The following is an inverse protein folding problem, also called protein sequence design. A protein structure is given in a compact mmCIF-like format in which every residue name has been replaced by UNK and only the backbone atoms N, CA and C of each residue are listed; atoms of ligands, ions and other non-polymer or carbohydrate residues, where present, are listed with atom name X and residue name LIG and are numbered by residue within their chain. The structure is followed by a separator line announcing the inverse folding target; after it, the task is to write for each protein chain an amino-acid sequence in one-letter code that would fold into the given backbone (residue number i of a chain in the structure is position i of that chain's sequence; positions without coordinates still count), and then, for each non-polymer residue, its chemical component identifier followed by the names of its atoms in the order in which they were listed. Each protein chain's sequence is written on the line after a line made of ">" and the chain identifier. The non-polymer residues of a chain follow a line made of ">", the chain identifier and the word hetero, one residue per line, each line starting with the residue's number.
data_IF_485417293457
#
_entry.id   IF_485417293457
#
_cell.length_a   1.000
_cell.length_b   1.000
_cell.length_c   1.000
_cell.angle_alpha   90.00
_cell.angle_beta   90.00
_cell.angle_gamma   90.00
#
_symmetry.space_group_name_H-M   'P 1'
#
loop_
_entity.id
_entity.type
_entity.pdbx_description
1 polymer ?
#
# COMPACT_ATOMS: atom_id res chain seq x y z
N UNK A 1 21.70 12.47 13.89
CA UNK A 1 20.97 11.63 13.65
C UNK A 1 19.50 12.21 13.49
N UNK A 2 18.72 12.28 12.04
CA UNK A 2 17.81 12.67 11.21
C UNK A 2 16.31 11.81 11.97
N UNK A 3 15.74 12.22 12.64
CA UNK A 3 14.36 11.72 13.46
C UNK A 3 13.50 11.28 12.39
N UNK A 4 13.17 10.13 12.26
CA UNK A 4 12.04 9.64 11.43
C UNK A 4 11.11 10.35 11.75
N UNK A 5 10.32 11.19 11.10
CA UNK A 5 8.80 11.48 10.86
C UNK A 5 7.71 10.67 10.99
N UNK A 6 7.27 10.29 11.99
CA UNK A 6 5.65 9.62 12.07
C UNK A 6 5.03 9.75 11.08
N UNK A 7 5.14 8.91 10.21
CA UNK A 7 4.21 9.04 9.25
C UNK A 7 2.74 9.58 9.58
N UNK A 8 2.38 10.92 8.95
CA UNK A 8 0.93 11.23 9.28
C UNK A 8 0.19 10.37 8.63
N UNK A 9 -0.94 10.31 9.22
CA UNK A 9 -1.95 9.51 9.60
C UNK A 9 -3.02 10.04 7.92
N UNK A 10 -2.68 9.78 6.69
CA UNK A 10 -3.35 10.18 4.79
C UNK A 10 -4.30 9.52 5.62
N UNK A 11 -5.38 10.09 5.43
CA UNK A 11 -7.08 9.96 5.52
C UNK A 11 -6.56 9.89 3.74
N UNK A 12 -6.60 8.24 3.33
CA UNK A 12 -6.90 7.60 2.18
C UNK A 12 -8.40 8.10 2.02
N UNK A 13 -9.00 9.16 1.33
CA UNK A 13 -10.94 8.58 1.43
C UNK A 13 -10.97 7.76 0.26
N UNK A 14 -11.65 6.42 1.00
CA UNK A 14 -12.03 5.36 0.38
C UNK A 14 -13.17 5.80 -0.69
N UNK A 15 -12.92 5.73 -2.13
CA UNK A 15 -13.86 5.83 -3.57
C UNK A 15 -14.72 5.11 -3.47
N UNK A 16 -16.40 5.37 -2.64
CA UNK A 16 -17.79 4.75 -2.70
C UNK A 16 -17.48 3.01 -3.06
N UNK A 17 -17.69 2.94 -3.90
CA UNK A 17 -17.31 1.66 -3.73
C UNK A 17 -16.50 0.01 -3.22
N UNK A 18 -15.61 1.14 -2.98
CA UNK A 18 -14.44 0.00 -2.50
C UNK A 18 -14.46 -0.71 -1.18
N UNK A 19 -14.72 0.30 -0.07
CA UNK A 19 -15.23 0.13 1.42
C UNK A 19 -15.93 -0.65 1.41
N UNK A 20 -17.47 -0.96 0.70
CA UNK A 20 -18.30 -2.39 1.09
C UNK A 20 -17.02 -3.56 1.13
N UNK A 21 -16.62 -3.44 -0.05
CA UNK A 21 -15.23 -4.92 0.02
C UNK A 21 -14.73 -5.35 0.49
N UNK A 22 -14.13 -4.22 1.21
CA UNK A 22 -12.47 -4.07 2.19
C UNK A 22 -13.39 -4.69 3.95
N UNK A 23 -14.66 -4.11 4.23
CA UNK A 23 -15.23 -4.13 4.81
C UNK A 23 -15.57 -6.03 5.54
N UNK A 24 -16.30 -6.48 3.98
CA UNK A 24 -16.68 -7.45 3.94
C UNK A 24 -15.72 -8.95 3.92
N UNK A 25 -14.24 -8.73 3.44
CA UNK A 25 -13.32 -9.53 3.96
C UNK A 25 -12.31 -8.87 5.30
N UNK A 26 -12.77 -8.23 5.78
CA UNK A 26 -12.18 -7.87 7.14
C UNK A 26 -12.89 -8.89 8.36
N UNK A 27 -14.43 -8.59 7.80
CA UNK A 27 -15.63 -9.48 8.47
C UNK A 27 -15.23 -10.83 8.46
N UNK A 28 -15.11 -11.63 7.08
CA UNK A 28 -14.19 -13.35 6.77
C UNK A 28 -13.36 -13.51 7.64
N UNK A 29 -12.25 -12.67 7.26
CA UNK A 29 -11.18 -12.62 8.09
C UNK A 29 -11.42 -12.51 10.00
N UNK A 30 -12.23 -12.49 10.30
CA UNK A 30 -12.46 -12.00 11.86
C UNK A 30 -13.26 -13.57 12.56
N UNK A 31 -14.32 -14.21 11.25
CA UNK A 31 -14.93 -15.52 11.34
C UNK A 31 -14.02 -16.33 11.27
N UNK A 32 -13.25 -16.68 10.74
CA UNK A 32 -12.00 -17.36 10.11
C UNK A 32 -10.70 -17.48 11.77
N UNK A 33 -10.57 -16.49 12.17
CA UNK A 33 -9.86 -16.02 13.40
C UNK A 33 -10.48 -16.94 14.15
N UNK A 34 -11.81 -16.75 14.66
CA UNK A 34 -13.17 -17.46 15.80
C UNK A 34 -12.44 -19.02 14.95
N UNK A 35 -12.87 -19.32 14.21
CA UNK A 35 -13.05 -20.88 14.03
C UNK A 35 -11.82 -21.07 14.42
N UNK A 36 -10.46 -21.40 13.65
CA UNK A 36 -9.20 -21.26 13.93
C UNK A 36 -8.68 -21.58 15.20
N UNK A 37 -9.44 -20.89 16.79
CA UNK A 37 -9.17 -20.67 17.78
C UNK A 37 -9.81 -21.74 18.69
N UNK A 38 -11.63 -22.08 17.81
CA UNK A 38 -12.23 -23.30 18.28
C UNK A 38 -11.66 -24.62 17.97
N UNK A 39 -10.56 -24.50 16.80
CA UNK A 39 -10.21 -25.93 16.20
C UNK A 39 -8.94 -26.49 16.85
N UNK A 40 -8.44 -25.34 17.59
CA UNK A 40 -6.95 -25.26 18.26
C UNK A 40 -7.10 -25.62 20.04
N UNK A 41 -8.49 -25.63 20.61
CA UNK A 41 -8.64 -26.02 21.51
C UNK A 41 -9.21 -27.69 21.45
N UNK A 42 -9.87 -27.57 20.58
CA UNK A 42 -10.54 -29.23 19.99
C UNK A 42 -9.15 -30.05 19.74
N UNK A 43 -7.92 -29.39 19.32
CA UNK A 43 -6.98 -30.10 19.19
C UNK A 43 -5.80 -30.53 20.44
N UNK A 44 -6.04 -29.40 21.44
CA UNK A 44 -5.66 -29.83 22.69
C UNK A 44 -6.33 -30.93 23.52
N UNK A 45 -7.43 -30.84 23.14
CA UNK A 45 -8.78 -32.02 24.03
C UNK A 45 -8.22 -33.54 23.57
N UNK A 46 -7.91 -33.58 21.84
CA UNK A 46 -7.71 -34.91 21.68
C UNK A 46 -8.81 -34.83 20.59
N UNK A 47 -9.38 -34.21 19.93
CA UNK A 47 -10.81 -34.44 19.10
C UNK A 47 -10.49 -35.52 17.72
N UNK A 48 -11.42 -35.66 17.03
CA UNK A 48 -11.54 -36.72 15.68
C UNK A 48 -10.86 -35.54 14.79
N UNK A 49 -9.51 -36.42 13.80
CA UNK A 49 -8.86 -36.33 13.22
C UNK A 49 -9.47 -35.81 11.93
N UNK A 50 -11.00 -35.26 11.33
CA UNK A 50 -11.75 -34.80 10.59
C UNK A 50 -11.79 -33.24 11.11
N UNK A 51 -11.70 -33.18 12.06
CA UNK A 51 -11.66 -31.72 12.58
C UNK A 51 -10.24 -31.12 12.71
N UNK A 52 -9.11 -31.81 12.83
CA UNK A 52 -7.54 -31.43 12.99
C UNK A 52 -7.30 -31.41 11.39
N UNK A 53 -7.45 -31.58 10.16
CA UNK A 53 -7.68 -31.97 8.71
C UNK A 53 -8.25 -30.28 8.35
N UNK A 54 -9.32 -29.77 8.72
CA UNK A 54 -9.48 -28.33 8.62
C UNK A 54 -8.76 -27.16 9.11
N UNK A 55 -7.89 -27.33 9.94
CA UNK A 55 -7.07 -26.44 10.71
C UNK A 55 -6.14 -25.96 9.32
N UNK A 56 -5.49 -26.64 8.52
CA UNK A 56 -4.67 -26.60 7.13
C UNK A 56 -5.74 -25.76 6.62
N UNK A 57 -6.62 -25.90 6.43
CA UNK A 57 -7.94 -25.15 5.39
C UNK A 57 -7.81 -23.91 5.87
N UNK A 58 -8.30 -23.82 6.66
CA UNK A 58 -8.81 -22.39 7.45
C UNK A 58 -7.09 -21.39 7.33
N UNK A 59 -6.15 -22.11 8.08
CA UNK A 59 -4.99 -20.88 8.16
C UNK A 59 -4.32 -20.60 6.59
N UNK A 60 -5.01 -21.39 5.61
CA UNK A 60 -4.38 -21.16 4.30
C UNK A 60 -5.86 -20.14 3.57
N UNK A 61 -7.03 -20.22 3.95
CA UNK A 61 -7.98 -19.39 3.70
C UNK A 61 -7.63 -17.94 4.08
N UNK A 62 -7.18 -17.47 5.60
CA UNK A 62 -6.65 -16.66 6.27
C UNK A 62 -5.50 -15.77 5.31
N UNK A 63 -4.71 -16.91 5.07
CA UNK A 63 -3.38 -16.08 4.28
C UNK A 63 -3.49 -15.51 2.95
N UNK A 64 -5.23 -16.24 2.02
CA UNK A 64 -5.46 -15.92 1.19
C UNK A 64 -6.21 -14.30 1.23
N UNK A 65 -7.33 -14.51 2.00
CA UNK A 65 -7.87 -13.27 2.56
C UNK A 65 -6.78 -11.86 2.75
N UNK A 66 -5.77 -12.27 3.52
CA UNK A 66 -5.28 -11.24 3.85
C UNK A 66 -3.96 -11.12 3.07
N UNK A 67 -3.64 -11.79 2.05
CA UNK A 67 -2.87 -11.43 1.12
C UNK A 67 -3.66 -10.03 -0.15
N UNK A 68 -5.25 -10.93 -0.70
CA UNK A 68 -5.96 -10.01 -0.91
C UNK A 68 -6.23 -8.35 -0.66
N UNK A 69 -6.44 -7.93 0.43
CA UNK A 69 -6.58 -6.85 1.18
C UNK A 69 -5.22 -6.67 0.80
N UNK A 70 -3.92 -6.74 1.06
CA UNK A 70 -2.51 -6.30 1.54
C UNK A 70 -2.50 -5.84 -0.51
N UNK A 71 -2.72 -6.68 -1.46
CA UNK A 71 -2.70 -5.85 -2.68
C UNK A 71 -3.67 -4.79 -3.22
N UNK A 72 -4.85 -4.97 -2.66
CA UNK A 72 -5.64 -3.70 -2.58
C UNK A 72 -5.42 -2.76 -2.35
N UNK A 73 -4.87 -2.72 -1.10
CA UNK A 73 -4.62 -1.83 -0.53
C UNK A 73 -3.22 -1.24 -0.99
N UNK A 74 -2.52 -2.00 -1.19
CA UNK A 74 -1.00 -1.39 -2.19
C UNK A 74 -1.40 -0.81 -3.67
N UNK A 75 -2.43 -1.45 -4.36
CA UNK A 75 -2.70 -0.85 -5.46
C UNK A 75 -3.06 0.59 -5.38
N UNK A 76 -4.28 0.57 -4.27
CA UNK A 76 -5.06 2.00 -4.20
C UNK A 76 -3.37 3.06 -3.32
N UNK A 77 -2.70 2.72 -2.77
CA UNK A 77 -1.50 3.65 -2.14
C UNK A 77 -1.02 4.12 -3.75
N UNK A 78 -0.53 2.70 -4.49
CA UNK A 78 0.21 2.78 -5.99
C UNK A 78 -0.23 3.80 -6.83
N UNK A 79 -1.92 3.85 -7.31
CA UNK A 79 -3.11 5.17 -7.22
C UNK A 79 -2.99 6.69 -7.02
N UNK A 80 -2.82 6.62 -5.41
CA UNK A 80 -2.60 7.88 -4.92
C UNK A 80 -1.27 8.30 -5.40
N UNK A 81 0.07 7.36 -4.82
CA UNK A 81 1.29 8.05 -4.90
C UNK A 81 1.41 8.32 -6.67
N UNK A 82 0.95 8.13 -7.42
CA UNK A 82 1.34 8.19 -9.09
C UNK A 82 1.73 9.45 -9.66
N UNK A 83 1.18 10.40 -9.10
CA UNK A 83 1.42 12.27 -9.65
C UNK A 83 2.27 12.57 -9.02
N UNK A 84 2.90 12.04 -7.76
CA UNK A 84 3.18 12.94 -6.79
C UNK A 84 4.77 12.76 -6.79
N UNK A 85 5.55 13.44 -6.89
CA UNK A 85 7.06 13.17 -6.45
C UNK A 85 7.79 12.98 -5.47
N UNK A 86 7.21 12.52 -4.38
CA UNK A 86 7.71 11.83 -3.40
C UNK A 86 6.57 10.34 -2.71
N UNK A 87 7.42 9.38 -3.13
CA UNK A 87 6.68 8.19 -2.83
C UNK A 87 7.31 7.57 -1.97
N UNK A 88 6.41 7.20 -0.96
CA UNK A 88 6.97 5.94 -0.05
C UNK A 88 7.86 4.78 -0.21
N UNK A 89 8.97 4.59 0.47
CA UNK A 89 9.96 3.62 0.37
C UNK A 89 9.39 1.76 -0.12
N UNK A 90 7.99 1.45 0.71
CA UNK A 90 7.52 0.14 0.26
C UNK A 90 7.42 0.36 -0.84
N UNK A 91 6.91 0.99 -2.01
CA UNK A 91 5.70 1.11 -2.91
C UNK A 91 6.79 1.44 -4.28
N UNK A 92 8.66 2.05 -4.19
CA UNK A 92 9.25 1.54 -4.92
C UNK A 92 9.15 0.49 -5.35
N UNK A 93 9.84 0.52 -6.76
CA UNK A 93 10.18 -0.91 -7.55
C UNK A 93 11.66 -1.15 -7.08
N UNK A 94 11.66 -2.98 -6.90
CA UNK A 94 12.93 -3.73 -6.00
C UNK A 94 13.54 -3.59 -7.57
N UNK A 95 14.50 -3.07 -7.55
CA UNK A 95 15.51 -3.23 -8.68
C UNK A 95 17.04 -3.60 -7.94
N UNK A 96 17.79 -3.92 -8.76
CA UNK A 96 19.09 -4.10 -8.38
C UNK A 96 20.09 -2.64 -8.05
N UNK A 97 21.06 -2.80 -6.78
CA UNK A 97 21.87 -1.45 -6.81
C UNK A 97 21.96 -0.85 -7.86
N UNK A 98 22.92 -1.06 -8.68
CA UNK A 98 23.53 -1.12 -10.39
C UNK A 98 22.87 -0.48 -11.29
N UNK A 99 21.62 -0.85 -10.66
CA UNK A 99 20.52 0.24 -11.72
C UNK A 99 19.93 1.57 -11.12
N UNK A 100 20.33 1.77 -9.81
CA UNK A 100 19.89 2.64 -9.20
C UNK A 100 21.02 3.52 -9.40
N UNK A 101 22.03 3.23 -9.66
CA UNK A 101 23.55 3.56 -9.41
C UNK A 101 23.58 4.69 -11.19
N UNK A 102 22.75 3.61 -12.03
CA UNK A 102 22.86 4.05 -13.64
C UNK A 102 22.67 5.45 -13.82
N UNK A 103 23.30 6.44 -14.74
CA UNK A 103 22.69 8.00 -14.88
C UNK A 103 21.57 7.53 -16.14
N UNK A 104 20.21 8.42 -15.41
CA UNK A 104 19.40 8.10 -16.57
C UNK A 104 19.55 9.02 -17.45
N UNK A 105 19.67 8.75 -18.70
CA UNK A 105 19.98 9.28 -19.97
C UNK A 105 18.93 10.94 -20.36
N UNK A 106 18.14 10.78 -19.66
CA UNK A 106 16.91 11.46 -19.77
C UNK A 106 16.48 12.07 -18.84
N UNK A 107 16.94 13.23 -18.22
CA UNK A 107 16.33 13.74 -17.17
C UNK A 107 14.69 14.67 -18.65
N UNK A 108 13.62 14.63 -17.78
CA UNK A 108 12.36 15.77 -18.07
C UNK A 108 12.56 16.99 -17.23
N UNK A 109 13.19 17.77 -17.87
CA UNK A 109 13.09 19.25 -17.42
C UNK A 109 11.93 19.89 -16.90
N UNK A 110 12.45 20.25 -15.56
CA UNK A 110 11.39 20.61 -14.49
C UNK A 110 10.26 21.77 -15.71
N UNK A 111 9.01 21.24 -15.49
CA UNK A 111 8.64 22.69 -15.99
C UNK A 111 8.09 23.49 -15.01
N UNK A 112 9.36 24.75 -14.96
CA UNK A 112 9.08 25.95 -14.55
C UNK A 112 8.54 27.28 -15.82
N UNK A 113 7.51 27.25 -16.07
CA UNK A 113 6.35 28.30 -16.40
C UNK A 113 5.22 27.95 -16.10
N UNK A 114 5.29 28.29 -14.94
CA UNK A 114 3.39 28.62 -14.70
C UNK A 114 3.21 29.63 -13.44
N UNK A 115 3.32 30.77 -13.61
CA UNK A 115 3.20 32.10 -12.62
C UNK A 115 4.48 32.71 -12.61
N UNK A 116 5.24 34.02 -13.31
CA UNK A 116 5.81 34.31 -12.99
C UNK A 116 5.70 36.28 -13.65
N UNK A 117 4.76 36.82 -13.13
CA UNK A 117 4.35 38.37 -14.11
C UNK A 117 6.26 39.02 -14.10
N UNK A 118 5.97 39.92 -14.71
CA UNK A 118 7.20 41.40 -14.75
C UNK A 118 8.95 41.24 -14.84
N UNK A 119 8.93 42.04 -16.06
CA UNK A 119 8.78 43.26 -17.05
C UNK A 119 9.59 43.07 -18.27
N UNK A 120 9.11 43.43 -19.45
CA UNK A 120 10.49 44.17 -20.46
C UNK A 120 11.14 45.40 -20.18
N UNK A 121 12.10 45.37 -20.06
CA UNK A 121 13.30 46.41 -20.10
C UNK A 121 13.61 46.85 -21.78
N UNK A 122 12.62 47.54 -22.05
CA UNK A 122 12.91 48.43 -23.36
C UNK A 122 13.17 49.92 -22.86
N UNK A 123 14.41 50.34 -23.60
CA UNK A 123 14.36 51.26 -24.15
C UNK A 123 14.14 52.63 -23.77
N UNK A 124 15.81 53.24 -23.47
CA UNK A 124 16.09 54.72 -23.91
C UNK A 124 15.01 55.75 -22.56
N UNK A 125 15.61 56.62 -22.33
CA UNK A 125 15.94 57.97 -21.99
C UNK A 125 17.39 58.39 -20.81
N UNK A 126 17.95 59.62 -21.51
CA UNK A 126 19.15 60.16 -20.64
C UNK A 126 20.26 60.66 -21.62
#
# INVERSE_FOLDING_TARGET
>A
MPQHMRSGSLSLEPHGDFAFVEEELLKQLEDLKVDLSQLHVAEVTGSAASKLSKIQVVHTSIAHVLTIINQTQKKNLRKFYESKKYKPLDLWPKKICAMHHRLNEQQPEDQEAAVGTAVPTAELRG
#
